data_IF_633731653853
#
_entry.id   IF_633731653853
#
_cell.length_a   1.000
_cell.length_b   1.000
_cell.length_c   1.000
_cell.angle_alpha   90.00
_cell.angle_beta   90.00
_cell.angle_gamma   90.00
#
_symmetry.space_group_name_H-M   'P 1'
#
loop_
_entity.id
_entity.type
_entity.pdbx_description
1 polymer ?
#
# COMPACT_ATOMS: atom_id res chain seq x y z
N UNK A 1 27.08 10.04 -13.09
CA UNK A 1 25.32 9.67 -12.62
C UNK A 1 25.56 9.63 -11.59
N UNK A 2 26.02 11.29 -10.92
CA UNK A 2 26.33 11.52 -10.08
C UNK A 2 25.40 12.42 -8.96
N UNK A 3 25.20 11.49 -8.08
CA UNK A 3 23.81 11.83 -6.85
C UNK A 3 22.91 11.24 -6.88
N UNK A 4 23.05 9.83 -6.74
CA UNK A 4 21.86 9.04 -5.62
C UNK A 4 21.76 9.66 -4.61
N UNK A 5 20.79 10.23 -3.87
CA UNK A 5 20.41 11.12 -2.82
C UNK A 5 21.04 9.71 -1.41
N UNK A 6 22.06 9.75 -0.82
CA UNK A 6 21.80 9.02 0.55
C UNK A 6 21.14 9.07 1.23
N UNK A 7 19.67 9.31 1.07
CA UNK A 7 18.72 8.47 1.84
C UNK A 7 17.72 7.68 1.08
N UNK A 8 18.34 7.56 0.06
CA UNK A 8 17.53 6.64 -1.21
C UNK A 8 17.89 5.29 -1.08
N UNK A 9 17.80 4.60 0.54
CA UNK A 9 18.36 3.05 0.93
C UNK A 9 17.15 2.49 1.12
N UNK A 10 17.45 0.78 1.10
CA UNK A 10 16.31 -0.16 1.76
C UNK A 10 16.43 0.66 2.96
N UNK A 11 14.81 0.41 3.35
CA UNK A 11 13.64 0.88 4.77
C UNK A 11 13.56 1.99 4.80
N UNK A 12 13.85 3.48 3.86
CA UNK A 12 13.72 4.49 3.96
C UNK A 12 11.94 5.04 3.25
N UNK A 13 11.33 5.78 4.11
CA UNK A 13 9.95 5.84 4.04
C UNK A 13 9.86 7.15 2.85
N UNK A 14 9.27 6.86 1.56
CA UNK A 14 9.29 7.76 0.42
C UNK A 14 7.65 8.22 0.06
N UNK A 15 7.48 9.21 -0.50
CA UNK A 15 5.72 9.88 -0.70
C UNK A 15 6.71 9.92 -2.64
N UNK A 16 5.38 9.31 -3.00
CA UNK A 16 5.30 9.02 -4.36
C UNK A 16 3.79 8.79 -5.06
N UNK A 17 3.19 9.62 -5.78
CA UNK A 17 1.80 9.90 -6.21
C UNK A 17 1.22 9.61 -5.55
N UNK A 18 1.10 10.86 -4.63
CA UNK A 18 0.15 10.84 -3.55
C UNK A 18 0.25 9.89 -2.07
N UNK A 19 0.55 8.97 -2.23
CA UNK A 19 1.12 7.79 -1.51
C UNK A 19 2.06 7.61 -0.91
N UNK A 20 2.26 6.74 0.10
CA UNK A 20 3.48 6.99 1.28
C UNK A 20 3.81 5.73 1.04
N UNK A 21 5.14 5.02 0.65
CA UNK A 21 5.73 3.56 1.23
C UNK A 21 6.97 3.45 1.87
N UNK A 22 7.56 2.38 1.85
CA UNK A 22 9.16 1.79 2.13
C UNK A 22 9.61 1.44 0.96
N UNK A 23 10.78 2.02 0.70
CA UNK A 23 11.91 1.20 -0.12
C UNK A 23 12.26 -0.09 0.18
N UNK A 24 12.38 -1.20 -0.33
CA UNK A 24 12.58 -2.71 -0.66
C UNK A 24 14.26 -2.49 -0.91
N UNK A 25 13.86 -2.14 -2.46
CA UNK A 25 15.44 -2.39 -2.87
C UNK A 25 15.40 -1.35 -3.97
N UNK A 26 16.37 -0.93 -4.22
CA UNK A 26 17.23 -0.12 -5.31
C UNK A 26 18.33 -0.65 -6.28
N UNK A 27 17.81 -0.40 -7.59
CA UNK A 27 18.93 -0.95 -8.78
C UNK A 27 18.82 0.25 -9.48
N UNK A 28 20.45 0.12 -9.71
CA UNK A 28 21.09 1.04 -10.39
C UNK A 28 21.72 0.82 -11.97
N UNK A 29 21.39 1.83 -12.55
CA UNK A 29 22.30 1.19 -13.83
C UNK A 29 22.67 2.28 -14.68
N UNK A 30 23.55 2.26 -15.56
CA UNK A 30 23.96 3.78 -16.63
C UNK A 30 23.08 4.61 -16.71
N UNK A 31 21.55 4.71 -17.33
CA UNK A 31 20.69 4.65 -17.32
C UNK A 31 19.56 5.45 -16.87
N UNK A 32 19.48 4.74 -15.37
CA UNK A 32 17.97 5.16 -14.69
C UNK A 32 18.62 4.45 -13.36
N UNK A 33 17.81 5.27 -12.32
CA UNK A 33 17.65 4.32 -10.90
C UNK A 33 16.29 3.75 -10.82
N UNK A 34 16.23 2.67 -10.58
CA UNK A 34 14.78 1.71 -10.12
C UNK A 34 14.84 1.81 -8.67
N UNK A 35 13.54 1.99 -7.92
CA UNK A 35 13.31 1.73 -6.45
C UNK A 35 12.24 0.79 -6.35
N UNK A 36 12.35 0.08 -5.52
CA UNK A 36 10.96 -1.03 -5.24
C UNK A 36 10.49 -0.46 -4.05
N UNK A 37 9.13 -0.25 -4.10
CA UNK A 37 8.37 0.34 -3.11
C UNK A 37 7.22 -0.62 -2.87
N UNK A 38 7.09 -0.41 -1.38
CA UNK A 38 5.72 -1.70 -0.38
C UNK A 38 5.00 -0.15 0.05
N UNK A 39 3.69 -0.23 -0.52
CA UNK A 39 2.74 1.07 0.07
C UNK A 39 1.81 0.07 1.07
N UNK A 40 1.25 1.02 1.79
CA UNK A 40 -0.26 0.18 2.54
C UNK A 40 -1.31 0.59 1.11
N UNK A 41 -1.29 1.36 0.38
CA UNK A 41 -2.40 1.31 -0.60
C UNK A 41 -1.61 0.26 -1.53
N UNK A 42 -0.75 -0.54 -1.62
CA UNK A 42 -0.45 -1.62 -2.23
C UNK A 42 -1.33 -3.30 -1.63
N UNK A 43 -0.70 -2.61 -0.42
CA UNK A 43 -1.42 -3.88 0.38
C UNK A 43 -3.19 -3.73 0.23
N UNK A 44 -3.65 -2.76 0.20
CA UNK A 44 -5.24 -2.56 0.46
C UNK A 44 -5.73 -3.02 -1.02
N UNK A 45 -4.86 -2.97 -2.14
CA UNK A 45 -5.40 -3.03 -3.04
C UNK A 45 -4.90 -4.65 -4.11
N UNK A 46 -4.40 -5.43 -2.70
CA UNK A 46 -3.52 -6.69 -3.04
C UNK A 46 -2.77 -6.74 -4.17
N UNK A 47 -1.74 -5.43 -4.28
CA UNK A 47 -0.83 -5.32 -5.19
C UNK A 47 0.70 -5.65 -4.55
N UNK A 48 1.85 -6.09 -5.12
CA UNK A 48 2.98 -6.42 -4.59
C UNK A 48 3.82 -5.19 -4.80
N UNK A 49 4.74 -5.21 -3.97
CA UNK A 49 5.83 -3.97 -4.12
C UNK A 49 5.80 -3.64 -5.85
N UNK A 50 6.49 -2.31 -6.46
CA UNK A 50 5.93 -2.05 -7.82
C UNK A 50 7.61 -0.83 -7.72
N UNK A 51 8.17 -1.84 -8.57
CA UNK A 51 9.14 -0.61 -9.23
C UNK A 51 8.95 0.30 -9.89
N UNK A 52 9.13 1.83 -9.11
CA UNK A 52 9.15 2.55 -9.26
C UNK A 52 10.61 3.43 -10.27
N UNK A 53 10.31 4.35 -11.19
CA UNK A 53 12.31 5.09 -11.87
C UNK A 53 11.58 6.27 -10.76
N UNK A 54 13.22 6.36 -10.82
CA UNK A 54 13.57 7.35 -9.59
C UNK A 54 13.69 8.69 -10.40
N UNK A 55 12.56 10.15 -10.11
CA UNK A 55 13.14 11.17 -10.34
C UNK A 55 12.84 12.06 -9.07
N UNK A 56 13.92 12.79 -8.67
CA UNK A 56 13.81 13.74 -7.61
C UNK A 56 13.22 14.27 -7.34
N UNK A 57 12.22 15.22 -8.25
CA UNK A 57 11.01 15.41 -7.93
C UNK A 57 9.36 14.47 -8.16
N UNK A 58 9.71 13.38 -7.86
CA UNK A 58 8.25 12.51 -8.04
C UNK A 58 8.31 11.43 -6.72
N UNK A 59 9.91 11.40 -6.19
CA UNK A 59 10.16 10.45 -5.45
C UNK A 59 10.72 11.46 -4.22
N UNK A 60 10.59 11.46 -3.06
CA UNK A 60 11.03 12.28 -2.19
C UNK A 60 10.60 11.55 -0.37
N UNK A 61 11.89 12.10 0.41
CA UNK A 61 11.50 11.24 1.53
C UNK A 61 10.10 11.73 2.62
N UNK A 62 9.52 10.53 2.91
CA UNK A 62 8.59 10.84 3.98
C UNK A 62 8.71 11.16 5.17
N UNK A 63 8.12 11.71 5.53
CA UNK A 63 8.02 11.81 7.41
C UNK A 63 7.40 11.07 8.48
N UNK A 64 7.81 10.52 9.28
CA UNK A 64 7.02 9.66 10.04
C UNK A 64 5.80 9.77 10.09
N UNK A 65 5.36 11.15 10.43
CA UNK A 65 3.89 11.23 10.92
C UNK A 65 2.63 11.05 9.38
N UNK A 66 3.66 11.40 8.40
CA UNK A 66 2.86 11.47 6.92
C UNK A 66 2.97 10.28 6.83
N UNK A 67 3.38 9.02 7.02
CA UNK A 67 3.68 7.68 7.05
C UNK A 67 2.49 6.93 7.83
N UNK A 68 2.67 7.33 9.34
CA UNK A 68 1.89 7.03 10.10
C UNK A 68 0.12 7.01 9.84
N UNK A 69 -0.09 8.56 9.52
CA UNK A 69 -1.29 8.61 9.00
C UNK A 69 -2.26 8.33 7.92
N UNK A 70 -1.24 7.75 6.72
CA UNK A 70 -1.10 6.89 5.23
C UNK A 70 -1.57 5.30 5.88
N UNK A 71 -1.36 4.43 6.52
CA UNK A 71 -1.44 3.63 7.86
C UNK A 71 -2.51 3.75 7.97
N UNK A 72 -3.31 4.42 8.67
CA UNK A 72 -4.53 5.12 9.37
C UNK A 72 -5.22 4.86 8.27
N UNK A 73 -5.12 6.02 8.12
CA UNK A 73 -6.38 5.73 6.24
C UNK A 73 -6.45 4.17 5.88
N UNK A 74 -5.28 3.74 5.20
CA UNK A 74 -5.50 2.35 4.64
C UNK A 74 -6.27 1.54 5.74
N UNK A 75 -5.95 1.29 7.12
CA UNK A 75 -6.13 0.73 7.87
C UNK A 75 -7.99 0.47 8.65
N UNK A 76 -8.26 1.94 7.98
CA UNK A 76 -9.89 2.53 8.06
C UNK A 76 -10.71 1.61 6.55
N UNK A 77 -9.82 1.75 5.85
CA UNK A 77 -10.26 0.96 4.52
C UNK A 77 -10.87 -0.66 4.38
N UNK A 78 -9.35 -1.07 5.29
CA UNK A 78 -9.56 -2.55 5.47
C UNK A 78 -10.38 -3.14 6.47
N UNK A 79 -10.67 -2.04 7.46
CA UNK A 79 -11.51 -2.26 8.54
C UNK A 79 -12.64 -2.91 8.16
N UNK A 80 -13.14 -1.69 7.15
CA UNK A 80 -14.67 -1.02 6.66
C UNK A 80 -14.80 -2.49 5.47
N UNK A 81 -14.09 -2.96 4.85
CA UNK A 81 -14.12 -3.83 3.94
C UNK A 81 -14.34 -5.51 4.58
N UNK A 82 -13.90 -5.47 5.77
CA UNK A 82 -13.62 -6.68 6.72
C UNK A 82 -15.51 -6.90 7.15
N UNK A 83 -15.85 -5.64 7.55
CA UNK A 83 -17.43 -5.07 7.80
C UNK A 83 -18.33 -5.50 7.52
N UNK A 84 -18.03 -5.41 6.08
CA UNK A 84 -18.51 -5.27 4.83
C UNK A 84 -18.93 -7.07 4.21
N UNK A 85 -17.56 -7.53 4.24
CA UNK A 85 -17.70 -9.20 3.95
C UNK A 85 -18.48 -9.91 5.52
N UNK A 86 -18.37 -9.43 6.56
CA UNK A 86 -18.95 -10.27 7.82
C UNK A 86 -20.95 -10.05 7.54
N UNK A 87 -21.16 -8.52 7.39
CA UNK A 87 -22.53 -8.79 6.84
C UNK A 87 -23.04 -9.33 5.99
N UNK A 88 -22.58 -9.35 4.57
CA UNK A 88 -22.32 -10.26 3.56
C UNK A 88 -22.91 -11.68 3.72
N UNK A 89 -22.09 -12.47 4.88
CA UNK A 89 -21.81 -13.42 5.50
C UNK A 89 -22.91 -13.94 6.55
N UNK A 90 -23.38 -13.14 7.24
CA UNK A 90 -24.87 -13.35 7.77
C UNK A 90 -25.85 -13.27 7.13
N UNK A 91 -25.80 -12.47 6.05
CA UNK A 91 -27.08 -12.56 5.26
C UNK A 91 -27.64 -13.59 5.06
N UNK A 92 -26.16 -14.45 4.21
CA UNK A 92 -26.24 -15.48 3.28
C UNK A 92 -26.80 -16.74 4.37
N UNK A 93 -26.13 -16.80 5.64
CA UNK A 93 -26.46 -17.81 6.65
C UNK A 93 -27.98 -17.59 7.20
N UNK A 94 -28.43 -16.43 6.83
CA UNK A 94 -29.78 -16.09 7.53
C UNK A 94 -30.81 -16.69 6.46
N UNK A 95 -30.40 -16.05 5.20
CA UNK A 95 -31.18 -16.84 4.36
C UNK A 95 -31.54 -18.32 4.13
N UNK A 96 -30.69 -18.90 4.57
CA UNK A 96 -30.28 -20.47 4.12
C UNK A 96 -30.64 -21.45 5.50
N UNK A 97 -30.96 -20.13 6.45
CA UNK A 97 -31.55 -21.12 7.94
C UNK A 97 -33.07 -20.65 7.62
N UNK A 98 -33.75 -19.89 6.82
CA UNK A 98 -35.30 -19.56 6.29
C UNK A 98 -36.17 -20.57 4.93
N UNK A 99 -35.24 -20.97 4.63
CA UNK A 99 -35.39 -21.67 3.49
C UNK A 99 -35.37 -23.19 3.68
N UNK A 100 -34.92 -23.96 4.98
CA UNK A 100 -35.07 -24.76 5.67
C UNK A 100 -36.10 -25.20 7.06
N UNK A 101 -36.69 -23.96 7.04
CA UNK A 101 -37.99 -24.28 7.89
C UNK A 101 -39.45 -24.10 7.23
N UNK A 102 -39.14 -23.75 5.60
CA UNK A 102 -40.58 -23.49 4.78
C UNK A 102 -40.80 -24.53 3.38
N UNK A 103 -39.92 -25.42 4.12
CA UNK A 103 -39.97 -26.79 2.77
C UNK A 103 -40.40 -28.16 4.09
#
# INVERSE_FOLDING_TARGET
>A
MDNLPEWLVPGALVEFALCVGQVVDVAVSTERVMVLVKSPKGIWRNHSAEWLEYKPEAIKPATPERAARELELYRGYIRKMLTEMDGLADEWINVTQTRRVSA
#
